data_IF_452774577376
#
_entry.id   IF_452774577376
#
_cell.length_a   1.000
_cell.length_b   1.000
_cell.length_c   1.000
_cell.angle_alpha   90.00
_cell.angle_beta   90.00
_cell.angle_gamma   90.00
#
_symmetry.space_group_name_H-M   'P 1'
#
loop_
_entity.id
_entity.type
_entity.pdbx_description
1 polymer ?
#
# COMPACT_ATOMS: atom_id res chain seq x y z
N UNK A 1 -10.41 12.56 -20.76
CA UNK A 1 -10.27 11.45 -20.19
C UNK A 1 -11.02 11.50 -18.55
N UNK A 2 -11.98 10.60 -18.10
CA UNK A 2 -12.51 10.27 -17.09
C UNK A 2 -12.06 10.95 -15.47
N UNK A 3 -12.53 11.53 -15.03
CA UNK A 3 -11.87 12.04 -13.19
C UNK A 3 -11.13 10.72 -12.57
N UNK A 4 -11.71 9.48 -12.72
CA UNK A 4 -10.76 8.46 -12.32
C UNK A 4 -9.61 7.79 -12.67
N UNK A 5 -10.08 7.98 -14.42
CA UNK A 5 -8.69 7.73 -14.93
C UNK A 5 -7.29 8.59 -14.49
N UNK A 6 -7.73 10.11 -14.69
CA UNK A 6 -7.10 11.10 -14.58
C UNK A 6 -6.37 10.75 -13.15
N UNK A 7 -7.19 10.80 -12.04
CA UNK A 7 -6.72 9.93 -10.39
C UNK A 7 -5.91 8.91 -10.68
N UNK A 8 -6.07 8.10 -11.46
CA UNK A 8 -5.37 6.44 -11.49
C UNK A 8 -3.71 7.03 -12.74
N UNK A 9 -3.61 7.87 -13.17
CA UNK A 9 -2.34 8.27 -14.14
C UNK A 9 -1.39 9.13 -13.22
N UNK A 10 -2.17 10.16 -12.23
CA UNK A 10 -1.71 10.76 -11.51
C UNK A 10 -1.03 10.23 -9.97
N UNK A 11 -1.05 9.06 -9.70
CA UNK A 11 -0.79 8.37 -8.69
C UNK A 11 0.61 7.43 -8.99
N UNK A 12 -0.21 6.98 -10.30
CA UNK A 12 1.03 6.10 -11.23
C UNK A 12 2.57 6.99 -11.22
N UNK A 13 1.62 8.19 -11.60
CA UNK A 13 3.19 9.61 -12.17
C UNK A 13 4.01 9.28 -10.31
N UNK A 14 3.32 10.04 -9.06
CA UNK A 14 3.92 9.81 -7.80
C UNK A 14 4.57 8.34 -7.76
N UNK A 15 4.02 7.31 -7.62
CA UNK A 15 4.86 6.09 -7.60
C UNK A 15 5.83 5.90 -8.57
N UNK A 16 5.61 6.37 -9.55
CA UNK A 16 6.91 6.48 -10.32
C UNK A 16 8.33 7.17 -9.78
N UNK A 17 7.78 8.85 -9.53
CA UNK A 17 8.43 9.76 -9.07
C UNK A 17 9.24 9.25 -7.57
N UNK A 18 8.51 8.67 -6.66
CA UNK A 18 8.90 8.24 -5.44
C UNK A 18 10.01 6.69 -5.82
N UNK A 19 9.70 6.21 -6.83
CA UNK A 19 10.28 4.76 -6.49
C UNK A 19 12.21 5.39 -7.16
N UNK A 20 12.10 6.38 -8.12
CA UNK A 20 12.98 6.68 -8.91
C UNK A 20 14.21 7.66 -8.16
N UNK A 21 13.07 8.29 -6.94
CA UNK A 21 14.37 9.11 -5.85
C UNK A 21 14.54 7.72 -4.83
N UNK A 22 13.78 6.85 -4.78
CA UNK A 22 14.46 6.07 -3.33
C UNK A 22 15.50 4.91 -4.26
N UNK A 23 15.21 4.58 -5.21
CA UNK A 23 16.24 3.91 -5.98
C UNK A 23 17.67 4.45 -6.27
N UNK A 24 17.76 5.61 -6.37
CA UNK A 24 18.93 6.64 -6.28
C UNK A 24 19.52 6.02 -4.72
N UNK A 25 18.99 5.45 -3.92
CA UNK A 25 19.93 5.70 -2.77
C UNK A 25 20.58 4.36 -2.77
N UNK A 26 19.95 2.93 -3.89
CA UNK A 26 20.42 2.10 -3.19
C UNK A 26 21.26 1.69 -4.12
N UNK A 27 23.10 1.31 -3.43
CA UNK A 27 23.75 0.90 -3.64
C UNK A 27 24.55 -0.53 -3.57
N UNK A 28 23.84 -0.94 -3.27
CA UNK A 28 24.28 -2.61 -2.59
C UNK A 28 23.16 -3.76 -2.68
N UNK A 29 23.23 -4.94 -2.30
CA UNK A 29 21.92 -5.55 -2.01
C UNK A 29 21.63 -5.58 -0.48
N UNK A 30 22.55 -5.08 0.55
CA UNK A 30 22.10 -4.81 1.55
C UNK A 30 21.39 -3.56 1.93
N UNK A 31 21.07 -2.57 1.30
CA UNK A 31 20.30 -1.31 0.85
C UNK A 31 19.25 -1.61 0.23
N UNK A 32 19.28 -2.58 -0.63
CA UNK A 32 17.99 -3.07 -1.41
C UNK A 32 16.81 -3.84 -0.30
N UNK A 33 17.79 -4.87 0.32
CA UNK A 33 16.20 -5.78 0.70
C UNK A 33 16.23 -5.08 2.54
N UNK A 34 17.61 -4.87 3.01
CA UNK A 34 16.94 -4.30 4.30
C UNK A 34 17.47 -2.60 5.06
N UNK A 35 17.49 -2.01 3.71
CA UNK A 35 17.68 -0.56 4.13
C UNK A 35 18.79 -0.09 4.69
N UNK A 36 20.26 -1.04 4.64
CA UNK A 36 21.18 -0.86 5.13
C UNK A 36 21.33 -1.05 7.00
N UNK A 37 19.98 -1.99 6.98
CA UNK A 37 19.89 -1.90 8.66
C UNK A 37 19.21 -1.06 9.47
N UNK A 38 18.75 0.16 8.71
CA UNK A 38 18.54 1.51 9.45
C UNK A 38 16.94 2.28 8.83
N UNK A 39 16.45 0.80 9.07
CA UNK A 39 14.57 1.34 8.45
C UNK A 39 14.14 1.93 10.15
N UNK A 40 13.29 2.88 9.69
CA UNK A 40 12.85 3.52 10.89
C UNK A 40 11.16 3.07 10.98
N UNK A 41 11.03 2.60 12.68
CA UNK A 41 9.90 1.42 13.27
C UNK A 41 8.55 2.09 12.45
N UNK A 42 8.11 3.35 12.01
CA UNK A 42 7.24 4.01 11.10
C UNK A 42 7.38 3.19 9.57
N UNK A 43 8.66 2.97 9.34
CA UNK A 43 8.96 2.37 7.42
C UNK A 43 8.32 0.85 7.42
N UNK A 44 8.84 0.07 8.90
CA UNK A 44 9.09 -0.88 8.83
C UNK A 44 7.10 -1.28 9.22
N UNK A 45 6.24 -0.67 9.89
CA UNK A 45 4.95 -0.98 10.30
C UNK A 45 4.14 -0.09 8.94
N UNK A 46 4.42 0.93 8.54
CA UNK A 46 4.26 1.31 7.44
C UNK A 46 3.82 0.27 5.74
N UNK A 47 4.88 -0.26 6.07
CA UNK A 47 5.13 -1.81 4.81
C UNK A 47 4.52 -2.50 5.36
N UNK A 48 3.88 -3.21 6.69
CA UNK A 48 3.66 -4.51 6.86
C UNK A 48 2.38 -4.06 6.48
N UNK A 49 1.23 -2.78 7.11
CA UNK A 49 0.42 -2.19 7.00
C UNK A 49 -0.22 -1.97 5.84
N UNK A 50 0.64 -1.54 4.49
CA UNK A 50 0.74 -1.65 3.29
C UNK A 50 0.91 -3.29 2.92
N UNK A 51 1.12 -3.96 3.02
CA UNK A 51 1.13 -5.39 2.58
C UNK A 51 -0.08 -6.30 3.27
N UNK A 52 -0.73 -5.78 3.97
CA UNK A 52 -1.82 -6.34 4.83
C UNK A 52 -3.22 -6.05 3.56
N UNK A 53 -3.03 -4.41 3.19
CA UNK A 53 -3.80 -3.73 2.93
C UNK A 53 -4.11 -3.70 1.26
N UNK A 54 -5.29 -4.69 0.46
CA UNK A 54 -4.79 -4.86 -0.84
C UNK A 54 -5.86 -4.17 -1.46
N UNK A 55 -6.27 -3.86 -2.35
CA UNK A 55 -7.88 -3.75 -3.77
C UNK A 55 -8.92 -5.07 -3.37
N UNK A 56 -8.28 -6.04 -3.22
CA UNK A 56 -9.05 -7.12 -2.93
C UNK A 56 -9.93 -7.30 -1.49
N UNK A 57 -8.77 -6.61 -0.27
CA UNK A 57 -9.50 -6.50 1.54
C UNK A 57 -10.23 -5.22 1.04
N UNK A 58 -10.16 -3.61 0.51
CA UNK A 58 -10.91 -3.30 0.04
C UNK A 58 -12.05 -2.96 -0.42
N UNK A 59 -12.56 -3.27 -1.43
CA UNK A 59 -13.48 -4.13 -2.59
C UNK A 59 -13.96 -5.29 -1.84
N UNK A 60 -13.58 -6.57 -0.77
CA UNK A 60 -14.01 -7.35 -0.53
C UNK A 60 -14.83 -7.08 1.27
N UNK A 61 -14.20 -5.83 1.71
CA UNK A 61 -15.28 -5.60 2.91
C UNK A 61 -16.46 -4.50 2.78
N UNK A 62 -15.75 -3.60 1.34
CA UNK A 62 -17.02 -3.06 1.29
C UNK A 62 -18.59 -3.68 0.22
N UNK A 63 -17.89 -4.92 -0.03
CA UNK A 63 -19.05 -5.35 -0.88
C UNK A 63 -20.03 -6.47 0.17
N UNK A 64 -19.24 -6.67 1.47
CA UNK A 64 -19.61 -7.52 2.74
C UNK A 64 -20.60 -6.49 3.08
N UNK A 65 -19.97 -5.39 3.63
CA UNK A 65 -21.06 -4.27 3.99
C UNK A 65 -22.22 -3.56 3.36
N UNK A 66 -21.93 -3.79 1.97
CA UNK A 66 -23.21 -3.18 1.44
C UNK A 66 -24.25 -4.76 0.79
N UNK A 67 -23.86 -5.63 1.17
CA UNK A 67 -24.75 -6.88 1.38
C UNK A 67 -25.17 -6.95 2.85
N UNK A 68 -24.83 -5.52 3.76
CA UNK A 68 -25.86 -5.61 5.39
C UNK A 68 -24.83 -6.41 6.17
N UNK A 69 -24.02 -6.97 5.89
CA UNK A 69 -23.23 -7.90 6.91
C UNK A 69 -21.56 -7.05 7.84
N UNK A 70 -21.87 -5.85 8.17
CA UNK A 70 -20.76 -4.73 8.60
C UNK A 70 -20.36 -5.32 9.76
N UNK A 71 -21.02 -5.62 10.59
CA UNK A 71 -20.61 -6.49 12.30
C UNK A 71 -20.22 -8.07 12.44
N UNK A 72 -20.66 -8.86 11.12
CA UNK A 72 -19.96 -10.12 11.20
C UNK A 72 -18.86 -9.94 10.44
N UNK A 73 -18.56 -8.55 9.23
CA UNK A 73 -17.36 -8.49 9.40
C UNK A 73 -16.22 -8.01 10.38
N UNK A 74 -16.71 -7.11 11.24
CA UNK A 74 -15.93 -6.17 12.16
C UNK A 74 -15.26 -7.42 13.37
N UNK A 75 -16.51 -8.76 13.67
CA UNK A 75 -15.86 -9.31 14.32
C UNK A 75 -15.28 -10.66 13.67
N UNK A 76 -15.16 -10.96 12.25
CA UNK A 76 -14.40 -12.15 11.50
C UNK A 76 -13.33 -11.39 11.25
N UNK A 77 -13.03 -9.93 11.08
CA UNK A 77 -11.58 -9.53 10.71
C UNK A 77 -10.77 -9.15 11.67
N UNK A 78 -9.62 -9.79 11.47
CA UNK A 78 -8.46 -9.34 12.73
C UNK A 78 -8.79 -8.20 13.01
#
# INVERSE_FOLDING_TARGET
>A
MSIYAIGVFATFIVYVIVGNYAGKKVKGMEDYYVVGRNAPTVMIVGTLVASFLSTVAFMGETGFSYDGYPVLLLVLTP
#
